data_IF_979781172940
#
_entry.id   IF_979781172940
#
_cell.length_a   1.000
_cell.length_b   1.000
_cell.length_c   1.000
_cell.angle_alpha   90.00
_cell.angle_beta   90.00
_cell.angle_gamma   90.00
#
_symmetry.space_group_name_H-M   'P 1'
#
loop_
_entity.id
_entity.type
_entity.pdbx_description
1 polymer ?
#
# COMPACT_ATOMS: atom_id res chain seq x y z
N UNK A 1 -12.20 -11.18 10.54
CA UNK A 1 -10.58 -10.34 10.55
C UNK A 1 -9.50 -11.02 10.14
N UNK A 2 -8.77 -10.56 9.24
CA UNK A 2 -7.32 -11.17 9.01
C UNK A 2 -6.51 -11.07 9.83
N UNK A 3 -5.84 -12.48 11.00
CA UNK A 3 -4.75 -12.15 11.61
C UNK A 3 -3.51 -11.05 11.20
N UNK A 4 -2.93 -10.51 12.41
CA UNK A 4 -2.05 -9.45 11.92
C UNK A 4 -0.48 -10.61 12.06
N UNK A 5 -0.56 -11.58 12.48
CA UNK A 5 0.55 -12.75 12.75
C UNK A 5 1.15 -13.17 11.83
N UNK A 6 -0.02 -13.18 10.14
CA UNK A 6 1.14 -13.83 9.32
C UNK A 6 1.74 -12.70 8.93
N UNK A 7 2.89 -13.04 8.53
CA UNK A 7 4.16 -12.32 7.64
C UNK A 7 3.70 -11.79 6.20
N UNK A 8 3.32 -12.50 5.36
CA UNK A 8 3.07 -12.46 4.13
C UNK A 8 1.19 -12.55 3.72
N UNK A 9 0.56 -12.30 2.65
CA UNK A 9 -0.85 -12.21 2.21
C UNK A 9 -1.05 -13.15 1.24
N UNK A 10 -0.03 -14.16 0.87
CA UNK A 10 0.06 -15.24 0.08
C UNK A 10 0.12 -16.07 0.97
N UNK A 11 0.38 -16.56 2.40
CA UNK A 11 0.41 -17.48 3.37
C UNK A 11 -0.98 -17.58 4.54
N UNK A 12 -1.52 -16.56 3.97
CA UNK A 12 -3.11 -16.11 4.39
C UNK A 12 -4.04 -17.78 3.65
N UNK A 13 -4.60 -18.63 4.31
CA UNK A 13 -5.16 -19.77 3.65
C UNK A 13 -6.44 -19.91 2.47
N UNK A 14 -6.37 -20.35 1.66
CA UNK A 14 -7.16 -20.61 1.17
C UNK A 14 -8.84 -20.30 1.39
N UNK A 15 -8.97 -21.29 2.13
CA UNK A 15 -10.25 -21.65 3.19
C UNK A 15 -10.77 -20.07 3.90
N UNK A 16 -9.94 -19.39 4.83
CA UNK A 16 -9.66 -18.22 5.16
C UNK A 16 -9.78 -17.02 4.41
N UNK A 17 -9.49 -17.07 2.84
CA UNK A 17 -9.72 -16.25 1.93
C UNK A 17 -11.43 -16.61 1.39
N UNK A 18 -11.79 -17.89 1.16
CA UNK A 18 -13.05 -18.34 0.90
C UNK A 18 -14.25 -17.60 2.03
N UNK A 19 -13.58 -17.75 2.99
CA UNK A 19 -14.90 -17.28 4.44
C UNK A 19 -14.71 -15.38 4.32
N UNK A 20 -13.75 -14.88 3.49
CA UNK A 20 -13.99 -13.34 3.24
C UNK A 20 -14.76 -12.89 2.19
N UNK A 21 -14.33 -13.44 0.82
CA UNK A 21 -15.19 -13.87 -0.18
C UNK A 21 -16.89 -13.65 -0.13
N UNK A 22 -17.01 -14.96 0.60
CA UNK A 22 -18.43 -14.89 1.33
C UNK A 22 -18.72 -13.97 2.34
N UNK A 23 -18.53 -13.58 3.20
CA UNK A 23 -18.59 -12.41 4.03
C UNK A 23 -19.57 -11.13 2.68
N UNK A 24 -18.21 -11.32 1.59
CA UNK A 24 -18.12 -9.98 1.10
C UNK A 24 -19.70 -10.15 0.12
N UNK A 25 -19.43 -11.20 -0.56
CA UNK A 25 -21.14 -11.87 -0.88
C UNK A 25 -22.35 -11.20 0.00
N UNK A 26 -21.95 -11.53 0.82
CA UNK A 26 -23.39 -11.41 2.38
C UNK A 26 -23.95 -10.18 2.31
N UNK A 27 -23.02 -9.21 2.39
CA UNK A 27 -23.62 -7.95 2.78
C UNK A 27 -22.83 -6.98 1.78
N UNK A 28 -22.64 -7.30 0.49
CA UNK A 28 -22.45 -6.52 -0.92
C UNK A 28 -23.11 -7.08 -2.06
N UNK A 29 -23.91 -6.43 -2.66
CA UNK A 29 -23.92 -6.80 -3.97
C UNK A 29 -22.82 -7.02 -4.82
N UNK A 30 -22.56 -8.15 -5.33
CA UNK A 30 -20.77 -8.01 -6.14
C UNK A 30 -20.86 -9.23 -7.09
N UNK A 31 -20.37 -8.71 -8.24
CA UNK A 31 -20.32 -10.30 -9.32
C UNK A 31 -19.20 -11.14 -8.96
N UNK A 32 -19.61 -12.38 -9.34
CA UNK A 32 -18.58 -13.49 -8.81
C UNK A 32 -17.05 -13.36 -9.52
N UNK A 33 -17.53 -12.81 -10.74
CA UNK A 33 -16.25 -12.71 -11.51
C UNK A 33 -14.68 -11.72 -10.89
N UNK A 34 -15.36 -10.73 -10.12
CA UNK A 34 -14.74 -10.10 -9.42
C UNK A 34 -14.17 -10.43 -8.05
N UNK A 35 -14.13 -11.83 -7.49
CA UNK A 35 -13.60 -12.07 -6.48
C UNK A 35 -12.59 -12.59 -6.57
N UNK A 36 -11.46 -12.25 -7.76
CA UNK A 36 -9.81 -12.24 -7.84
C UNK A 36 -9.54 -10.77 -7.15
N UNK A 37 -10.10 -9.92 -8.13
CA UNK A 37 -9.97 -8.04 -7.63
C UNK A 37 -10.52 -7.96 -6.19
N UNK A 38 -11.11 -8.31 -5.96
CA UNK A 38 -12.14 -8.40 -4.47
C UNK A 38 -10.71 -8.88 -3.07
N UNK A 39 -10.35 -10.19 -3.26
CA UNK A 39 -9.26 -10.55 -2.16
C UNK A 39 -8.26 -10.08 -2.62
N UNK A 40 -7.55 -9.32 -3.69
CA UNK A 40 -6.21 -8.61 -3.73
C UNK A 40 -6.89 -7.66 -3.43
N UNK A 41 -8.04 -6.88 -2.92
CA UNK A 41 -8.20 -5.46 -2.67
C UNK A 41 -8.31 -5.36 -1.29
N UNK A 42 -8.58 -6.75 -0.52
CA UNK A 42 -8.74 -7.15 1.33
C UNK A 42 -7.49 -7.17 1.45
N UNK A 43 -6.06 -8.01 0.64
CA UNK A 43 -4.78 -8.08 1.00
C UNK A 43 -4.10 -7.07 1.07
N UNK A 44 -4.59 -5.62 0.14
CA UNK A 44 -4.26 -4.38 -0.02
C UNK A 44 -4.07 -4.02 1.61
N UNK A 45 -5.46 -3.48 1.65
CA UNK A 45 -6.02 -3.04 2.94
C UNK A 45 -5.73 -3.74 4.03
N UNK A 46 -5.36 -5.14 4.27
CA UNK A 46 -4.98 -5.54 5.51
C UNK A 46 -3.42 -5.05 5.75
N UNK A 47 -2.40 -5.12 4.44
CA UNK A 47 -0.73 -4.70 4.44
C UNK A 47 -1.29 -2.76 5.00
N UNK A 48 -2.00 -2.68 4.62
CA UNK A 48 -2.25 -1.04 4.90
C UNK A 48 -2.27 -0.77 6.64
N UNK A 49 -3.32 -1.51 6.97
CA UNK A 49 -3.41 -1.62 8.58
C UNK A 49 -2.45 -2.04 9.27
N UNK A 50 -1.59 -3.24 8.78
CA UNK A 50 -0.30 -3.68 9.22
C UNK A 50 0.70 -1.98 9.47
N UNK A 51 0.48 -1.86 7.94
CA UNK A 51 2.05 -0.41 7.89
C UNK A 51 1.42 0.44 8.88
N UNK A 52 -0.09 1.06 9.26
CA UNK A 52 -0.41 1.84 10.22
C UNK A 52 -0.17 1.65 11.42
N UNK A 53 -0.97 0.20 11.67
CA UNK A 53 -0.05 0.03 13.10
C UNK A 53 1.23 -0.08 13.20
N UNK A 54 2.34 -0.51 12.62
CA UNK A 54 3.95 0.22 12.89
C UNK A 54 4.06 1.09 12.67
N UNK A 55 3.46 2.17 11.75
CA UNK A 55 3.93 3.96 11.88
C UNK A 55 3.52 4.43 13.06
N UNK A 56 2.76 4.08 13.63
CA UNK A 56 2.21 5.13 14.29
C UNK A 56 2.23 4.84 15.96
N UNK A 57 2.40 3.15 16.20
CA UNK A 57 2.08 2.86 17.45
C UNK A 57 3.58 2.19 17.73
N UNK A 58 4.51 1.59 16.87
CA UNK A 58 5.84 0.74 17.07
C UNK A 58 6.79 2.09 16.19
N UNK A 59 6.75 2.83 15.47
CA UNK A 59 7.76 3.14 14.74
C UNK A 59 8.58 4.58 15.54
N UNK A 60 7.48 5.21 16.20
CA UNK A 60 7.50 6.26 17.60
C UNK A 60 7.90 5.69 18.33
N UNK A 61 7.37 4.67 19.02
CA UNK A 61 7.78 3.90 20.66
C UNK A 61 8.97 3.13 20.37
N UNK A 62 9.81 2.97 19.37
CA UNK A 62 10.48 2.14 19.45
C UNK A 62 12.30 2.09 19.91
N UNK A 63 12.88 3.41 19.80
CA UNK A 63 14.01 3.62 20.66
C UNK A 63 13.53 4.24 21.73
N UNK A 64 13.10 4.02 22.84
CA UNK A 64 12.81 4.77 24.41
C UNK A 64 12.69 3.47 25.01
N UNK A 65 13.12 3.07 26.27
CA UNK A 65 13.07 1.74 26.98
C UNK A 65 11.92 1.54 27.85
N UNK A 66 10.97 2.77 28.25
CA UNK A 66 9.86 3.08 28.87
C UNK A 66 9.26 2.62 27.96
N UNK A 67 9.08 3.32 26.33
CA UNK A 67 7.96 2.72 25.87
C UNK A 67 7.89 1.89 25.02
N UNK A 68 9.02 0.81 25.29
CA UNK A 68 8.73 -0.58 24.56
C UNK A 68 8.23 -1.12 25.47
N UNK A 69 7.95 -0.90 26.96
CA UNK A 69 7.18 -1.54 27.99
C UNK A 69 5.53 -1.32 27.63
N UNK A 70 5.21 -0.21 26.82
CA UNK A 70 3.79 0.14 26.23
C UNK A 70 3.42 -0.65 25.29
N UNK A 71 4.41 -0.83 24.33
CA UNK A 71 4.72 -1.64 22.86
C UNK A 71 4.11 -2.97 23.63
N UNK A 72 4.26 -3.16 24.61
CA UNK A 72 3.51 -5.10 25.34
C UNK A 72 1.73 -4.63 25.15
N UNK A 73 1.33 -3.80 24.57
CA UNK A 73 -0.18 -3.85 24.75
C UNK A 73 -0.71 -3.57 23.58
N UNK A 74 -1.53 -4.06 22.86
CA UNK A 74 -2.46 -3.59 21.81
C UNK A 74 -3.28 -1.91 22.07
N UNK A 75 -2.71 -1.18 21.49
CA UNK A 75 -3.63 0.25 21.40
C UNK A 75 -5.27 -0.04 21.61
N UNK A 76 -5.68 0.55 22.19
CA UNK A 76 -6.84 0.95 22.33
C UNK A 76 -8.07 1.30 21.42
N UNK A 77 -7.76 1.69 20.28
CA UNK A 77 -8.28 2.12 18.99
C UNK A 77 -8.69 0.62 18.75
N UNK A 78 -7.87 -0.38 18.87
CA UNK A 78 -8.50 -1.91 18.12
C UNK A 78 -8.34 -2.83 19.02
N UNK A 79 -9.42 -2.91 19.66
CA UNK A 79 -10.07 -3.88 20.64
C UNK A 79 -10.03 -5.12 20.40
N UNK A 80 -10.03 -5.12 19.20
CA UNK A 80 -10.16 -6.94 18.47
C UNK A 80 -8.50 -7.20 18.22
N UNK A 81 -7.70 -7.07 18.55
CA UNK A 81 -6.18 -7.16 18.75
C UNK A 81 -6.03 -7.87 20.15
N UNK A 82 -5.76 -9.20 19.45
CA UNK A 82 -5.54 -10.00 21.02
C UNK A 82 -3.68 -9.62 21.36
N UNK A 83 -4.00 -9.74 22.65
CA UNK A 83 -2.55 -8.84 22.88
C UNK A 83 -1.19 -10.19 23.04
N UNK A 84 -1.67 -11.45 22.75
CA UNK A 84 -0.52 -12.23 22.22
C UNK A 84 -0.13 -11.96 20.82
N UNK A 85 -1.49 -11.69 19.78
CA UNK A 85 -0.86 -11.70 18.46
C UNK A 85 -0.48 -10.35 18.10
N UNK A 86 -0.71 -9.45 18.88
CA UNK A 86 -0.09 -8.10 19.31
C UNK A 86 1.22 -8.24 19.48
N UNK A 87 1.92 -8.93 20.15
CA UNK A 87 3.26 -9.13 20.70
C UNK A 87 4.16 -9.64 19.49
N UNK A 88 3.44 -10.79 19.19
CA UNK A 88 4.05 -11.32 18.07
C UNK A 88 4.56 -10.25 16.38
N UNK A 89 3.38 -9.58 16.29
CA UNK A 89 3.54 -8.18 15.50
C UNK A 89 4.55 -7.72 16.08
N UNK A 90 4.66 -7.07 16.98
CA UNK A 90 6.08 -6.17 17.30
C UNK A 90 7.18 -6.79 17.44
N UNK A 91 7.51 -8.31 17.67
CA UNK A 91 8.60 -8.77 17.39
C UNK A 91 8.83 -9.09 16.00
N UNK A 92 8.15 -9.02 15.38
CA UNK A 92 8.44 -9.14 14.02
C UNK A 92 8.71 -7.81 13.46
N UNK A 93 8.25 -6.52 13.45
CA UNK A 93 8.43 -5.57 13.54
C UNK A 93 9.94 -4.60 13.73
N UNK A 94 10.23 -5.51 14.85
CA UNK A 94 11.39 -4.65 15.59
C UNK A 94 12.67 -6.08 15.24
N UNK A 95 12.69 -6.59 14.37
CA UNK A 95 13.38 -8.03 14.27
C UNK A 95 14.66 -6.90 12.86
N UNK A 96 15.82 -7.30 13.50
CA UNK A 96 16.51 -6.94 12.98
C UNK A 96 16.63 -7.48 10.79
N UNK A 97 15.93 -8.30 10.65
CA UNK A 97 15.73 -8.47 9.01
C UNK A 97 14.33 -8.06 8.84
N UNK A 98 13.73 -7.62 9.51
CA UNK A 98 12.80 -6.60 9.07
C UNK A 98 12.92 -5.44 8.64
N UNK A 99 14.03 -4.64 9.92
CA UNK A 99 14.53 -3.41 9.94
C UNK A 99 15.44 -3.29 8.71
N UNK A 100 16.09 -4.13 8.30
CA UNK A 100 16.91 -3.88 7.12
C UNK A 100 16.53 -4.08 5.75
N UNK A 101 15.13 -4.59 5.48
CA UNK A 101 14.58 -4.71 4.44
C UNK A 101 13.98 -3.17 4.37
N UNK A 102 13.18 -2.62 5.52
CA UNK A 102 12.58 -1.42 5.64
C UNK A 102 13.61 -1.09 4.91
N UNK A 103 14.96 -0.37 5.50
CA UNK A 103 15.73 0.29 5.14
C UNK A 103 16.61 0.45 3.71
N UNK A 104 16.27 -0.36 3.36
CA UNK A 104 16.19 -1.24 1.73
C UNK A 104 15.16 -0.13 1.08
N UNK A 105 14.43 -0.59 1.43
CA UNK A 105 13.11 -0.30 0.55
C UNK A 105 12.94 1.14 0.44
N UNK A 106 13.05 1.88 1.76
CA UNK A 106 13.18 3.27 1.90
C UNK A 106 13.91 3.61 1.13
N UNK A 107 15.22 3.92 1.11
CA UNK A 107 16.17 3.77 0.04
C UNK A 107 16.22 3.59 -1.31
N UNK A 108 15.47 2.96 -1.90
CA UNK A 108 15.01 2.61 -3.25
C UNK A 108 13.85 3.28 -3.53
N UNK A 109 13.24 3.90 -2.66
CA UNK A 109 12.02 4.38 -2.76
C UNK A 109 12.34 5.65 -3.03
N UNK A 110 13.22 6.84 -2.46
CA UNK A 110 13.53 8.09 -2.00
C UNK A 110 14.61 7.98 -3.24
N UNK A 111 15.06 6.91 -4.52
CA UNK A 111 15.64 7.22 -5.13
C UNK A 111 14.38 7.57 -7.04
N UNK A 112 13.41 6.95 -6.42
CA UNK A 112 12.35 7.14 -7.65
C UNK A 112 11.84 8.79 -7.69
N UNK A 113 13.01 9.03 -8.39
CA UNK A 113 12.53 11.09 -8.64
C UNK A 113 11.25 11.24 -9.47
N UNK A 114 10.52 9.88 -10.89
CA UNK A 114 9.83 10.60 -11.24
C UNK A 114 8.36 9.67 -10.41
N UNK A 115 7.98 9.84 -9.69
CA UNK A 115 6.61 8.81 -9.41
C UNK A 115 5.48 8.36 -10.74
N UNK A 116 4.86 7.67 -10.75
CA UNK A 116 3.70 7.41 -11.83
C UNK A 116 3.04 7.93 -11.61
N UNK A 117 2.64 8.81 -12.75
CA UNK A 117 1.60 9.72 -13.04
C UNK A 117 1.51 10.08 -14.41
N UNK A 118 0.14 10.31 -14.69
CA UNK A 118 -0.15 9.97 -16.09
C UNK A 118 -0.59 12.40 -16.14
N UNK A 119 -0.50 12.84 -17.41
CA UNK A 119 -1.17 14.04 -17.62
C UNK A 119 -2.23 14.25 -16.75
N UNK A 120 -2.81 15.04 -16.02
CA UNK A 120 -4.18 15.50 -15.59
C UNK A 120 -5.36 14.96 -16.60
N UNK A 121 -5.11 15.52 -17.97
CA UNK A 121 -6.14 15.42 -19.03
C UNK A 121 -5.75 14.24 -19.63
N UNK A 122 -5.05 12.95 -19.19
CA UNK A 122 -4.45 12.42 -20.13
C UNK A 122 -3.74 12.66 -21.02
N UNK A 123 -2.45 11.79 -21.98
CA UNK A 123 -1.97 12.14 -23.06
C UNK A 123 -2.58 12.31 -24.49
N UNK A 124 -3.87 11.99 -24.52
CA UNK A 124 -4.51 12.08 -26.02
C UNK A 124 -5.06 13.69 -26.27
N UNK A 125 -5.21 14.14 -25.05
CA UNK A 125 -5.44 15.61 -24.47
C UNK A 125 -4.13 16.64 -24.44
N UNK A 126 -3.09 15.70 -23.64
CA UNK A 126 -1.96 16.87 -24.06
C UNK A 126 -1.42 16.71 -25.50
N UNK A 127 -1.31 15.70 -26.00
CA UNK A 127 -0.56 15.76 -27.42
C UNK A 127 -1.60 17.17 -28.53
N UNK A 128 -3.09 17.11 -28.17
CA UNK A 128 -3.63 18.03 -28.82
C UNK A 128 -3.18 19.40 -28.27
N UNK A 129 -3.07 19.48 -27.14
CA UNK A 129 -2.57 20.90 -26.57
C UNK A 129 -1.18 21.23 -27.19
N UNK A 130 -0.15 20.35 -27.51
CA UNK A 130 1.00 20.62 -27.74
C UNK A 130 0.98 21.13 -29.30
N UNK A 131 0.25 20.29 -29.85
CA UNK A 131 -0.06 20.40 -31.66
C UNK A 131 -0.45 22.10 -31.62
N UNK A 132 -1.47 22.38 -30.69
CA UNK A 132 -2.49 23.79 -31.44
C UNK A 132 -1.15 24.78 -30.43
N UNK A 133 -0.08 24.53 -29.63
CA UNK A 133 0.68 25.20 -29.18
C UNK A 133 1.97 25.63 -29.45
N UNK A 134 2.77 24.86 -30.38
CA UNK A 134 3.62 24.44 -31.54
C UNK A 134 3.56 24.09 -32.81
N UNK A 135 1.87 23.95 -33.19
CA UNK A 135 2.00 23.86 -34.85
C UNK A 135 2.51 22.67 -35.36
N UNK A 136 2.86 21.28 -34.22
CA UNK A 136 3.24 20.33 -34.95
C UNK A 136 1.92 19.16 -34.95
N UNK A 137 2.14 18.27 -36.36
CA UNK A 137 1.64 17.24 -36.22
C UNK A 137 1.79 15.57 -35.32
N UNK A 138 0.74 15.21 -35.01
CA UNK A 138 1.01 14.17 -34.12
C UNK A 138 2.51 12.93 -33.71
N UNK A 139 2.44 13.33 -35.53
CA UNK A 139 3.43 11.99 -35.74
C UNK A 139 5.31 12.53 -35.16
N UNK A 140 5.18 13.83 -35.20
CA UNK A 140 6.56 14.86 -34.96
C UNK A 140 6.16 14.94 -33.26
N UNK A 141 4.98 14.34 -32.22
CA UNK A 141 5.25 15.08 -30.90
C UNK A 141 5.70 13.48 -30.24
N UNK A 142 7.06 13.84 -29.66
CA UNK A 142 7.83 11.92 -29.37
C UNK A 142 7.02 12.33 -28.01
N UNK A 143 7.12 10.94 -27.49
CA UNK A 143 6.43 10.26 -26.83
C UNK A 143 7.62 10.90 -25.11
N UNK A 144 8.83 11.44 -25.47
CA UNK A 144 9.88 11.78 -24.51
C UNK A 144 8.91 13.30 -24.24
N UNK A 145 8.74 14.04 -24.84
CA UNK A 145 8.31 15.37 -25.19
C UNK A 145 6.88 15.21 -24.63
N UNK A 146 6.26 14.09 -24.66
CA UNK A 146 5.06 14.01 -23.87
C UNK A 146 4.89 13.27 -22.52
N UNK A 147 5.87 13.10 -22.21
CA UNK A 147 6.24 12.74 -20.58
C UNK A 147 6.89 13.79 -20.21
N UNK A 148 7.34 14.63 -20.58
CA UNK A 148 8.34 15.47 -20.33
C UNK A 148 7.29 17.02 -19.80
N UNK A 149 6.40 17.10 -20.62
CA UNK A 149 5.33 18.30 -20.62
C UNK A 149 4.45 17.64 -19.31
N UNK A 150 4.08 16.43 -19.69
CA UNK A 150 2.86 16.14 -18.29
C UNK A 150 3.35 16.38 -17.27
N UNK A 151 4.88 16.64 -16.62
CA UNK A 151 5.47 16.62 -15.58
C UNK A 151 5.69 18.16 -15.48
N UNK A 152 5.38 19.01 -16.74
CA UNK A 152 5.69 20.76 -16.38
C UNK A 152 4.27 20.98 -15.89
N UNK A 153 3.20 20.69 -16.48
CA UNK A 153 1.83 21.37 -16.11
C UNK A 153 1.34 21.16 -14.40
N UNK A 154 2.50 21.32 -13.45
CA UNK A 154 2.14 21.03 -11.99
C UNK A 154 2.12 22.42 -12.21
#
# INVERSE_FOLDING_TARGET
>A
MIPITYTTWPKVGKERKEELWQYVMAHFVVDPKSRKQTIQSIGTKWRNVKHTLYRDYIETQKNDPEEKKILLNPPLKYPFLKKEDWKLFVSQRTSKQWEETSKKAKKVRAHHKYNHHLSRKGYARLTTEIMQETGLEEEEIDRAMLWKRARELN
#
